data_IF_585284037582
#
_entry.id   IF_585284037582
#
_cell.length_a   1.000
_cell.length_b   1.000
_cell.length_c   1.000
_cell.angle_alpha   90.00
_cell.angle_beta   90.00
_cell.angle_gamma   90.00
#
_symmetry.space_group_name_H-M   'P 1'
#
loop_
_entity.id
_entity.type
_entity.pdbx_description
1 polymer ?
#
# COMPACT_ATOMS: atom_id res chain seq x y z
N UNK A 1 36.63 -13.34 -18.06
CA UNK A 1 36.69 -13.31 -19.54
C UNK A 1 36.19 -14.60 -20.50
N UNK A 2 35.48 -14.69 -21.63
CA UNK A 2 35.73 -15.91 -22.78
C UNK A 2 36.20 -15.63 -23.98
N UNK A 3 37.73 -16.30 -24.43
CA UNK A 3 38.15 -16.56 -25.26
C UNK A 3 37.91 -17.78 -26.23
N UNK A 4 36.97 -17.42 -27.20
CA UNK A 4 36.85 -19.10 -28.13
C UNK A 4 37.70 -19.48 -28.38
N UNK A 5 38.17 -20.52 -28.76
CA UNK A 5 39.41 -21.50 -29.89
C UNK A 5 39.36 -20.81 -31.06
N UNK A 6 40.95 -20.57 -30.92
CA UNK A 6 41.86 -19.61 -32.30
C UNK A 6 41.53 -18.11 -32.09
N UNK A 7 40.65 -17.05 -31.24
CA UNK A 7 40.82 -15.60 -31.13
C UNK A 7 42.08 -15.69 -30.33
N UNK A 8 42.99 -14.64 -30.61
CA UNK A 8 44.09 -14.05 -29.68
C UNK A 8 43.99 -12.58 -30.24
N UNK A 9 44.15 -11.47 -28.88
CA UNK A 9 44.00 -10.34 -28.75
C UNK A 9 45.01 -9.12 -28.75
N UNK A 10 45.15 -8.69 -29.96
CA UNK A 10 47.04 -8.06 -29.93
C UNK A 10 46.75 -6.28 -28.95
N UNK A 11 45.21 -5.80 -29.23
CA UNK A 11 45.13 -4.73 -28.15
C UNK A 11 44.44 -5.04 -26.86
N UNK A 12 44.50 -4.30 -25.95
CA UNK A 12 43.62 -4.48 -24.89
C UNK A 12 42.32 -3.90 -24.58
N UNK A 13 41.97 -2.79 -25.77
CA UNK A 13 40.94 -2.10 -25.99
C UNK A 13 40.15 -3.55 -26.58
N UNK A 14 40.21 -4.46 -27.40
CA UNK A 14 39.29 -5.53 -27.41
C UNK A 14 38.87 -5.85 -26.41
N UNK A 15 39.55 -6.13 -25.44
CA UNK A 15 39.22 -7.24 -24.21
C UNK A 15 38.05 -6.95 -23.59
N UNK A 16 37.35 -6.23 -23.99
CA UNK A 16 36.26 -5.77 -23.51
C UNK A 16 35.02 -6.63 -24.37
N UNK A 17 34.85 -6.87 -25.65
CA UNK A 17 34.37 -8.21 -26.63
C UNK A 17 34.58 -9.45 -26.02
N UNK A 18 35.64 -9.19 -25.09
CA UNK A 18 35.62 -11.04 -24.54
C UNK A 18 35.16 -11.26 -22.87
N UNK A 19 34.11 -10.33 -22.77
CA UNK A 19 33.26 -10.27 -21.32
C UNK A 19 32.56 -11.45 -21.68
N UNK A 20 32.47 -12.13 -20.35
CA UNK A 20 31.14 -13.30 -20.77
C UNK A 20 29.64 -12.81 -20.90
N UNK A 21 29.18 -13.40 -22.63
CA UNK A 21 28.14 -12.41 -22.51
C UNK A 21 26.78 -12.52 -21.47
N UNK A 22 26.01 -11.57 -21.13
CA UNK A 22 24.81 -11.39 -20.11
C UNK A 22 24.08 -12.83 -20.66
N UNK A 23 23.34 -13.53 -19.36
CA UNK A 23 22.85 -14.62 -19.15
C UNK A 23 23.12 -15.83 -19.72
N UNK A 24 24.83 -16.09 -19.41
CA UNK A 24 25.80 -16.79 -19.69
C UNK A 24 26.63 -16.87 -18.00
N UNK A 25 27.59 -17.63 -18.00
CA UNK A 25 28.72 -17.96 -17.36
C UNK A 25 29.41 -18.71 -17.68
N UNK A 26 31.13 -18.28 -17.18
CA UNK A 26 32.04 -18.73 -17.86
C UNK A 26 33.05 -18.64 -16.98
N UNK A 27 32.90 -20.21 -16.29
CA UNK A 27 33.85 -21.13 -15.20
C UNK A 27 35.17 -21.23 -15.68
N UNK A 28 35.36 -21.10 -17.01
CA UNK A 28 37.34 -20.78 -17.41
C UNK A 28 36.80 -20.32 -18.84
N UNK A 29 38.37 -19.49 -19.11
CA UNK A 29 38.04 -18.28 -19.85
C UNK A 29 37.62 -19.30 -21.54
N UNK A 30 37.48 -20.34 -21.59
CA UNK A 30 37.85 -21.23 -23.19
C UNK A 30 36.18 -21.50 -23.23
N UNK A 31 35.57 -21.28 -21.99
CA UNK A 31 33.97 -21.82 -22.26
C UNK A 31 32.67 -21.35 -21.71
N UNK A 32 31.87 -20.83 -22.26
CA UNK A 32 30.82 -20.22 -21.76
C UNK A 32 29.23 -20.75 -21.63
N UNK A 33 28.60 -21.32 -20.93
CA UNK A 33 27.84 -21.80 -20.56
C UNK A 33 26.37 -21.01 -20.10
N UNK A 34 25.06 -21.19 -21.10
CA UNK A 34 23.78 -21.02 -20.30
C UNK A 34 23.72 -20.89 -19.33
N UNK A 35 22.97 -19.82 -18.65
CA UNK A 35 22.74 -19.64 -16.86
C UNK A 35 21.48 -20.40 -16.95
N UNK A 36 21.80 -21.39 -15.80
CA UNK A 36 20.67 -22.10 -15.61
C UNK A 36 19.72 -21.49 -14.78
N UNK A 37 18.25 -22.07 -14.70
CA UNK A 37 16.85 -21.53 -14.29
C UNK A 37 17.32 -21.83 -12.84
N UNK A 38 16.99 -20.61 -11.75
CA UNK A 38 17.02 -19.99 -10.33
C UNK A 38 18.34 -19.19 -10.30
N UNK A 39 19.05 -19.46 -10.74
CA UNK A 39 20.49 -18.65 -11.02
C UNK A 39 20.37 -17.53 -12.07
N UNK A 40 21.09 -16.20 -11.61
CA UNK A 40 21.19 -14.96 -12.24
C UNK A 40 22.44 -14.83 -13.06
N UNK A 41 22.94 -14.35 -14.02
CA UNK A 41 24.09 -14.46 -14.64
C UNK A 41 24.56 -12.85 -15.66
N UNK A 42 25.69 -12.05 -15.16
CA UNK A 42 25.01 -10.73 -15.65
C UNK A 42 26.61 -10.51 -16.39
N UNK A 43 26.63 -9.65 -17.23
CA UNK A 43 27.66 -9.26 -18.62
C UNK A 43 29.37 -9.76 -17.43
N UNK A 44 29.86 -10.59 -18.07
CA UNK A 44 31.24 -10.73 -17.34
C UNK A 44 31.46 -12.39 -16.20
N UNK A 45 29.96 -12.92 -15.73
CA UNK A 45 29.89 -13.89 -14.49
C UNK A 45 31.57 -14.67 -14.86
N UNK A 46 31.56 -14.88 -13.72
CA UNK A 46 32.68 -16.86 -13.68
C UNK A 46 31.52 -17.59 -12.95
N UNK A 47 30.51 -17.24 -12.30
CA UNK A 47 29.93 -18.01 -11.20
C UNK A 47 28.51 -17.73 -11.47
N UNK A 48 27.64 -18.78 -11.24
CA UNK A 48 25.96 -18.36 -11.48
C UNK A 48 26.00 -17.64 -9.94
N UNK A 49 25.10 -16.95 -9.96
CA UNK A 49 24.78 -16.10 -8.35
C UNK A 49 23.08 -16.89 -8.60
N UNK A 50 22.92 -16.79 -7.47
CA UNK A 50 21.45 -17.25 -6.84
C UNK A 50 20.41 -16.09 -7.16
N UNK A 51 19.19 -16.34 -7.41
CA UNK A 51 18.23 -15.50 -7.69
C UNK A 51 17.46 -15.54 -6.22
N UNK A 52 17.44 -16.26 -5.48
CA UNK A 52 16.79 -16.06 -4.44
C UNK A 52 16.65 -15.44 -3.56
N UNK A 53 16.30 -14.18 -3.15
CA UNK A 53 16.51 -12.93 -2.50
C UNK A 53 16.65 -12.99 -0.92
N UNK A 54 16.11 -14.02 -0.60
CA UNK A 54 16.08 -14.69 1.10
C UNK A 54 17.33 -14.88 1.12
N UNK A 55 18.00 -16.07 0.67
CA UNK A 55 19.45 -16.63 0.39
C UNK A 55 20.59 -15.59 -0.28
N UNK A 56 20.02 -14.31 -0.74
CA UNK A 56 21.49 -13.43 -1.35
C UNK A 56 21.40 -12.66 -0.22
N UNK A 57 20.11 -12.06 0.37
CA UNK A 57 20.30 -10.94 1.85
C UNK A 57 21.20 -11.92 2.66
N UNK A 58 21.51 -13.35 2.80
CA UNK A 58 22.00 -14.17 3.69
C UNK A 58 23.25 -14.34 3.16
N UNK A 59 23.90 -14.90 2.22
CA UNK A 59 25.40 -15.05 1.69
C UNK A 59 26.09 -13.79 0.68
N UNK A 60 25.38 -12.74 0.45
CA UNK A 60 25.66 -12.12 0.35
C UNK A 60 24.87 -10.60 0.15
N UNK A 61 24.59 -9.60 1.40
CA UNK A 61 24.00 -8.75 1.83
C UNK A 61 24.45 -7.05 1.18
N UNK A 62 25.54 -7.11 1.29
CA UNK A 62 26.31 -5.95 0.45
C UNK A 62 27.24 -5.99 -1.17
N UNK A 63 26.45 -7.09 -1.79
CA UNK A 63 26.53 -7.39 -2.90
C UNK A 63 26.14 -6.43 -3.88
N UNK A 64 26.51 -5.50 -4.79
CA UNK A 64 25.77 -4.43 -5.57
C UNK A 64 25.46 -5.07 -7.07
N UNK A 65 24.14 -5.10 -7.31
CA UNK A 65 23.68 -5.14 -8.57
C UNK A 65 24.08 -4.56 -9.75
N UNK A 66 24.80 -4.82 -10.87
CA UNK A 66 25.81 -4.02 -11.71
C UNK A 66 24.66 -3.23 -12.30
N UNK A 67 23.62 -3.63 -12.74
CA UNK A 67 22.54 -2.95 -13.68
C UNK A 67 21.66 -1.74 -12.77
N UNK A 68 21.28 -1.53 -11.65
CA UNK A 68 21.26 -0.96 -10.38
C UNK A 68 21.56 -0.13 -9.84
N UNK A 69 23.57 -0.40 -9.32
CA UNK A 69 24.23 0.40 -8.33
C UNK A 69 23.98 0.11 -7.04
N UNK A 70 22.88 -0.46 -6.80
CA UNK A 70 22.13 -0.80 -5.48
C UNK A 70 22.58 -2.36 -4.66
N UNK A 71 22.99 -1.90 -3.69
CA UNK A 71 23.31 -3.26 -2.75
C UNK A 71 21.89 -3.97 -2.41
N UNK A 72 21.88 -5.74 -2.22
CA UNK A 72 20.38 -6.51 -2.45
C UNK A 72 20.37 -5.93 -0.95
N UNK A 73 20.75 -5.68 0.45
CA UNK A 73 20.04 -5.05 1.22
C UNK A 73 19.62 -3.85 0.78
N UNK A 74 20.04 -2.56 0.05
CA UNK A 74 18.92 -1.53 0.16
C UNK A 74 17.80 -1.72 -0.78
N UNK A 75 17.69 -2.78 -1.83
CA UNK A 75 16.86 -2.92 -2.78
C UNK A 75 15.22 -4.36 -2.06
N UNK A 76 15.71 -4.54 -0.77
CA UNK A 76 14.75 -5.20 -0.17
C UNK A 76 13.80 -4.40 0.56
N UNK A 77 14.95 -3.01 1.13
CA UNK A 77 14.37 -2.34 2.27
C UNK A 77 13.70 -0.98 0.90
N UNK A 78 14.45 -0.59 0.45
CA UNK A 78 13.65 0.79 -0.87
C UNK A 78 13.26 0.74 -1.83
N UNK A 79 13.37 -0.56 -2.80
CA UNK A 79 12.24 -1.34 -4.28
C UNK A 79 11.13 -1.96 -3.56
N UNK A 80 11.51 -2.60 -2.53
CA UNK A 80 10.66 -3.12 -2.14
C UNK A 80 10.53 -4.95 -3.09
N UNK A 81 11.61 -4.98 -3.27
CA UNK A 81 12.05 -6.77 -3.34
C UNK A 81 11.39 -7.63 -3.41
N UNK A 82 10.96 -8.74 -4.10
CA UNK A 82 10.06 -9.79 -3.20
C UNK A 82 11.02 -10.73 -2.18
N UNK A 83 10.88 -11.02 -1.06
CA UNK A 83 11.67 -11.29 -0.41
C UNK A 83 11.72 -12.69 -0.20
N UNK A 84 10.21 -13.42 -0.94
CA UNK A 84 9.98 -14.62 -1.51
C UNK A 84 9.08 -14.25 -2.58
N UNK A 85 8.98 -15.31 -3.76
CA UNK A 85 7.96 -15.49 -4.78
C UNK A 85 8.83 -14.58 -5.85
N UNK A 86 9.93 -14.63 -5.99
CA UNK A 86 10.52 -14.69 -7.30
C UNK A 86 11.03 -15.81 -7.94
N UNK A 87 11.03 -15.69 -9.12
CA UNK A 87 12.05 -16.53 -10.11
C UNK A 87 12.29 -16.37 -11.60
N UNK A 88 13.68 -17.04 -11.25
CA UNK A 88 14.38 -16.90 -12.76
C UNK A 88 14.62 -18.00 -13.36
N UNK A 89 13.96 -17.75 -14.77
CA UNK A 89 13.97 -18.43 -15.57
C UNK A 89 15.51 -18.68 -16.61
N UNK A 90 15.94 -19.55 -17.01
CA UNK A 90 17.25 -19.68 -17.80
C UNK A 90 17.58 -17.92 -17.92
N UNK A 91 19.03 -17.92 -18.57
CA UNK A 91 18.83 -16.88 -19.25
C UNK A 91 19.09 -15.81 -18.60
N UNK A 92 18.24 -15.78 -16.93
CA UNK A 92 18.40 -15.01 -16.11
C UNK A 92 19.56 -13.64 -15.87
N UNK A 93 19.72 -12.10 -16.64
CA UNK A 93 20.48 -11.26 -16.12
C UNK A 93 20.22 -10.34 -14.92
N UNK A 94 19.06 -10.64 -14.38
CA UNK A 94 18.27 -10.12 -12.89
C UNK A 94 17.79 -10.89 -11.83
N UNK A 95 17.72 -10.76 -10.47
CA UNK A 95 16.84 -11.90 -9.73
C UNK A 95 15.69 -10.98 -9.14
N UNK A 96 15.49 -10.21 -9.80
CA UNK A 96 14.02 -8.34 -9.98
C UNK A 96 12.53 -9.65 -10.25
N UNK A 97 12.04 -10.56 -10.91
CA UNK A 97 11.16 -10.95 -11.57
C UNK A 97 10.66 -11.64 -10.73
N UNK A 98 9.20 -11.00 -10.24
CA UNK A 98 8.70 -11.73 -9.31
C UNK A 98 7.47 -12.84 -9.76
N UNK A 99 7.33 -13.63 -9.01
CA UNK A 99 6.17 -14.81 -9.55
C UNK A 99 4.82 -13.98 -10.04
N UNK A 100 4.31 -14.47 -10.97
CA UNK A 100 3.01 -13.49 -12.15
C UNK A 100 1.97 -14.63 -11.21
N UNK A 101 0.83 -13.66 -11.25
CA UNK A 101 -0.56 -13.42 -10.93
C UNK A 101 -0.67 -14.59 -11.62
N UNK A 102 -1.79 -15.69 -10.81
CA UNK A 102 -2.30 -16.79 -11.35
C UNK A 102 -1.14 -18.61 -11.46
N UNK A 103 -0.10 -18.19 -10.92
CA UNK A 103 1.12 -18.95 -10.62
C UNK A 103 2.16 -18.82 -9.51
N UNK A 104 2.14 -19.82 -9.02
CA UNK A 104 3.15 -20.20 -7.43
C UNK A 104 4.38 -20.65 -7.92
N UNK A 105 5.54 -20.02 -7.17
CA UNK A 105 6.85 -20.41 -7.26
C UNK A 105 7.40 -21.06 -6.01
N UNK A 106 7.42 -22.13 -5.85
CA UNK A 106 7.45 -23.07 -4.33
C UNK A 106 9.44 -22.61 -4.47
N UNK A 107 9.82 -22.69 -5.70
CA UNK A 107 11.33 -22.29 -5.34
C UNK A 107 12.02 -21.51 -6.63
N UNK A 108 13.25 -20.71 -6.80
CA UNK A 108 13.11 -19.86 -7.63
C UNK A 108 13.67 -20.44 -9.29
N UNK A 109 13.58 -21.55 -9.68
CA UNK A 109 13.45 -22.25 -10.87
C UNK A 109 12.50 -22.73 -11.22
N UNK A 110 11.38 -23.13 -10.41
CA UNK A 110 10.06 -23.45 -10.95
C UNK A 110 8.98 -22.65 -10.54
N UNK A 111 7.93 -22.52 -11.63
CA UNK A 111 6.94 -21.30 -12.04
C UNK A 111 6.03 -22.72 -11.92
N UNK A 112 4.54 -22.59 -11.34
CA UNK A 112 3.89 -24.02 -11.71
C UNK A 112 2.40 -23.25 -11.54
N UNK A 113 1.37 -23.12 -12.72
CA UNK A 113 0.43 -22.96 -12.84
C UNK A 113 -0.49 -23.03 -11.79
N UNK A 114 -1.65 -21.97 -11.25
CA UNK A 114 -2.11 -22.41 -9.74
C UNK A 114 -3.52 -23.32 -9.79
N UNK A 115 -3.06 -24.42 -9.54
CA UNK A 115 -4.52 -25.40 -9.62
C UNK A 115 -5.55 -24.63 -8.83
N UNK A 116 -6.72 -26.04 -9.56
CA UNK A 116 -8.03 -25.66 -9.50
C UNK A 116 -8.20 -25.33 -8.22
N UNK A 117 -9.72 -24.86 -7.27
CA UNK A 117 -9.96 -24.61 -6.06
C UNK A 117 -9.18 -23.62 -5.47
N UNK A 118 -8.05 -23.31 -5.81
CA UNK A 118 -7.02 -22.22 -5.11
C UNK A 118 -6.42 -20.89 -6.23
N UNK A 119 -6.10 -19.91 -5.28
CA UNK A 119 -5.59 -18.96 -6.30
C UNK A 119 -4.55 -18.15 -6.00
N UNK A 120 -3.72 -18.27 -6.43
CA UNK A 120 -2.45 -17.47 -6.50
C UNK A 120 -2.31 -15.97 -6.73
N UNK A 121 -2.10 -15.17 -5.97
CA UNK A 121 -1.27 -13.87 -6.01
C UNK A 121 0.01 -13.64 -6.81
N UNK A 122 0.22 -12.52 -7.26
CA UNK A 122 2.00 -12.38 -7.90
C UNK A 122 2.64 -12.42 -6.39
N UNK A 123 3.67 -13.32 -6.45
CA UNK A 123 4.74 -13.31 -5.68
C UNK A 123 4.12 -14.78 -4.82
N UNK A 124 3.35 -15.33 -5.21
CA UNK A 124 2.65 -16.58 -4.37
C UNK A 124 3.81 -17.78 -4.06
N UNK A 125 4.30 -18.26 -2.99
CA UNK A 125 5.16 -19.69 -3.10
C UNK A 125 4.38 -20.95 -2.34
N UNK A 126 3.14 -20.70 -2.40
CA UNK A 126 2.19 -21.58 -2.19
C UNK A 126 0.43 -21.22 -3.01
N UNK A 127 -0.19 -22.07 -3.00
CA UNK A 127 -1.42 -22.00 -3.47
C UNK A 127 -2.19 -21.58 -2.20
N UNK A 128 -3.51 -21.18 -2.64
CA UNK A 128 -4.25 -20.61 -1.23
C UNK A 128 -5.66 -20.96 -1.71
N UNK A 129 -6.84 -21.46 -0.64
CA UNK A 129 -7.22 -22.61 -0.94
C UNK A 129 -8.87 -21.15 -1.04
N UNK A 130 -9.16 -21.06 -1.98
CA UNK A 130 -10.33 -20.56 -2.36
C UNK A 130 -11.95 -20.29 -1.38
N UNK A 131 -12.25 -19.06 -0.95
CA UNK A 131 -13.44 -19.29 0.02
C UNK A 131 -14.46 -20.25 -0.73
N UNK A 132 -15.68 -20.86 0.60
CA UNK A 132 -16.78 -21.68 0.17
C UNK A 132 -17.78 -20.75 -1.03
N UNK A 133 -17.65 -19.41 -0.92
CA UNK A 133 -18.56 -18.80 -2.26
C UNK A 133 -18.01 -18.38 -3.62
N UNK A 134 -16.93 -18.81 -3.49
CA UNK A 134 -15.88 -18.76 -4.63
C UNK A 134 -15.82 -19.25 -5.53
N UNK A 135 -15.37 -19.10 -7.11
CA UNK A 135 -15.29 -19.75 -7.97
C UNK A 135 -13.67 -19.47 -8.49
N UNK A 136 -12.67 -20.73 -8.66
CA UNK A 136 -11.54 -20.47 -8.94
C UNK A 136 -11.00 -21.52 -9.66
N UNK A 137 -10.96 -21.58 -11.33
CA UNK A 137 -10.57 -22.16 -12.40
C UNK A 137 -8.98 -21.78 -12.15
N UNK A 138 -8.78 -22.77 -12.84
CA UNK A 138 -7.09 -22.91 -12.95
C UNK A 138 -6.04 -21.51 -13.46
N UNK A 139 -5.39 -21.40 -12.63
CA UNK A 139 -4.57 -20.21 -13.32
C UNK A 139 -5.22 -18.94 -12.60
N UNK A 140 -5.90 -18.86 -11.57
CA UNK A 140 -6.88 -17.66 -11.35
C UNK A 140 -5.84 -17.16 -10.42
N UNK A 141 -5.77 -15.44 -10.45
CA UNK A 141 -4.91 -14.61 -9.25
C UNK A 141 -5.61 -14.33 -8.45
N UNK A 142 -6.90 -14.11 -8.28
CA UNK A 142 -8.16 -13.32 -7.56
C UNK A 142 -9.26 -14.06 -7.71
N UNK A 143 -9.79 -15.04 -6.50
CA UNK A 143 -10.90 -15.33 -6.11
C UNK A 143 -12.08 -14.74 -6.51
N UNK A 144 -12.72 -15.31 -7.80
CA UNK A 144 -14.26 -14.39 -8.40
C UNK A 144 -15.29 -14.62 -7.15
N UNK A 145 -15.61 -13.36 -6.44
CA UNK A 145 -16.26 -13.77 -5.63
C UNK A 145 -18.39 -13.28 -6.17
N UNK A 146 -18.61 -13.50 -7.34
CA UNK A 146 -20.18 -12.89 -7.77
C UNK A 146 -21.15 -12.18 -6.61
N UNK A 147 -20.69 -10.93 -6.46
CA UNK A 147 -22.23 -10.68 -5.60
C UNK A 147 -21.70 -10.19 -4.23
N UNK A 148 -20.72 -10.10 -3.96
CA UNK A 148 -20.45 -9.29 -2.70
C UNK A 148 -20.06 -7.22 -2.82
N UNK A 149 -20.17 -7.24 -3.99
CA UNK A 149 -20.04 -5.77 -4.18
C UNK A 149 -21.75 -5.38 -4.05
N UNK A 150 -22.81 -6.30 -4.70
CA UNK A 150 -24.04 -5.97 -4.57
C UNK A 150 -24.74 -5.66 -3.22
N UNK A 151 -23.91 -6.71 -2.75
CA UNK A 151 -24.54 -7.34 -0.88
C UNK A 151 -23.88 -5.27 -0.52
N UNK A 152 -23.05 -5.51 -0.40
CA UNK A 152 -21.70 -4.19 0.16
C UNK A 152 -23.05 -2.49 -0.61
N UNK A 153 -23.29 -3.32 -1.61
CA UNK A 153 -23.97 -1.72 -2.31
C UNK A 153 -25.10 -1.62 -2.03
N UNK A 154 -25.89 -3.13 -1.62
CA UNK A 154 -27.40 -2.80 -0.91
C UNK A 154 -27.32 -2.18 0.74
N UNK A 155 -26.39 -3.11 1.30
CA UNK A 155 -26.15 -2.59 2.71
C UNK A 155 -26.27 -0.80 3.20
N UNK A 156 -24.72 -0.56 1.58
CA UNK A 156 -24.92 1.21 1.72
C UNK A 156 -26.21 1.47 1.66
N UNK A 157 -27.18 1.38 0.16
CA UNK A 157 -28.31 1.68 0.23
C UNK A 157 -29.33 2.03 1.21
N UNK A 158 -29.15 0.59 2.16
CA UNK A 158 -30.18 0.71 3.04
C UNK A 158 -30.09 1.63 4.25
N UNK A 159 -28.83 1.58 4.99
CA UNK A 159 -28.30 2.06 5.98
C UNK A 159 -28.31 3.76 5.74
N UNK A 160 -27.74 4.10 4.67
CA UNK A 160 -28.01 5.70 4.60
C UNK A 160 -29.59 6.07 4.66
N UNK A 161 -30.32 5.87 4.24
CA UNK A 161 -31.83 6.47 4.39
C UNK A 161 -32.19 6.17 5.14
N UNK A 162 -32.22 4.93 6.27
CA UNK A 162 -32.41 4.89 7.65
C UNK A 162 -31.61 5.70 8.30
N UNK A 163 -30.12 5.80 8.30
CA UNK A 163 -29.55 7.05 9.03
C UNK A 163 -30.29 8.19 8.99
N UNK A 164 -30.53 8.55 7.68
CA UNK A 164 -31.33 10.10 7.52
C UNK A 164 -32.71 9.47 7.78
N UNK A 165 -33.83 8.56 8.12
CA UNK A 165 -34.84 8.82 9.22
C UNK A 165 -34.64 8.90 9.89
N UNK A 166 -34.08 7.96 10.86
CA UNK A 166 -33.27 7.97 12.42
C UNK A 166 -33.23 9.25 12.65
N UNK A 167 -31.99 10.31 11.53
CA UNK A 167 -31.76 11.60 12.22
C UNK A 167 -33.35 12.71 12.11
N UNK A 168 -33.88 12.25 10.99
CA UNK A 168 -35.39 13.68 10.81
C UNK A 168 -36.27 13.08 11.66
N UNK A 169 -36.44 11.60 12.48
CA UNK A 169 -37.45 11.20 13.68
C UNK A 169 -36.61 11.95 14.68
N UNK A 170 -35.18 11.85 14.73
CA UNK A 170 -34.89 12.82 16.04
C UNK A 170 -35.26 14.06 16.44
N UNK A 171 -34.54 14.87 15.10
CA UNK A 171 -35.18 16.00 15.19
C UNK A 171 -36.27 16.47 15.20
N UNK A 172 -37.60 15.62 14.86
CA UNK A 172 -38.82 16.01 15.58
C UNK A 172 -39.07 15.55 16.82
N UNK A 173 -38.55 14.55 17.66
CA UNK A 173 -38.44 14.07 18.62
C UNK A 173 -38.34 15.55 19.70
N UNK A 174 -37.09 15.70 19.42
CA UNK A 174 -36.47 17.07 20.16
C UNK A 174 -37.28 18.37 20.08
N UNK A 175 -37.89 18.43 18.07
CA UNK A 175 -38.90 19.74 18.58
C UNK A 175 -40.22 19.81 19.23
N UNK A 176 -40.48 18.29 19.47
CA UNK A 176 -41.96 18.16 20.07
C UNK A 176 -42.14 18.02 21.79
N UNK A 177 -40.81 18.03 22.13
CA UNK A 177 -40.10 17.75 23.18
C UNK A 177 -39.90 19.47 23.93
N UNK A 178 -39.21 19.93 22.95
CA UNK A 178 -38.42 21.27 22.94
C UNK A 178 -40.29 22.35 23.14
N UNK A 179 -41.02 22.33 22.74
CA UNK A 179 -42.44 22.92 23.29
C UNK A 179 -43.02 22.92 24.14
N UNK A 180 -43.35 21.71 24.61
CA UNK A 180 -43.68 20.97 26.07
C UNK A 180 -42.77 21.66 27.10
N UNK A 181 -41.44 21.43 27.03
CA UNK A 181 -40.56 22.46 27.65
C UNK A 181 -40.21 24.00 27.85
N UNK A 182 -40.65 24.81 26.90
CA UNK A 182 -40.91 26.03 26.45
C UNK A 182 -42.38 26.54 27.61
N UNK A 183 -43.54 25.45 26.83
CA UNK A 183 -44.64 26.38 27.27
C UNK A 183 -44.67 26.27 29.05
N UNK A 184 -44.02 25.67 29.88
CA UNK A 184 -43.69 24.78 30.75
C UNK A 184 -42.98 25.92 31.77
N UNK A 185 -41.81 26.87 30.99
CA UNK A 185 -41.23 27.93 31.14
C UNK A 185 -41.85 29.15 31.01
N UNK A 186 -42.74 28.92 29.65
CA UNK A 186 -43.54 30.17 29.96
C UNK A 186 -44.48 30.57 30.87
N UNK A 187 -45.14 29.13 31.81
CA UNK A 187 -46.39 28.95 32.76
C UNK A 187 -45.83 29.81 33.70
N UNK A 188 -44.16 29.13 34.27
CA UNK A 188 -43.49 29.19 35.57
C UNK A 188 -43.51 31.11 35.27
N UNK A 189 -42.57 31.70 34.10
CA UNK A 189 -42.85 33.06 34.13
C UNK A 189 -43.43 34.31 33.99
N UNK A 190 -45.06 33.26 33.52
CA UNK A 190 -46.47 34.13 33.87
C UNK A 190 -46.36 34.16 35.03
N UNK A 191 -46.24 32.59 35.64
CA UNK A 191 -46.68 33.16 37.66
C UNK A 191 -45.67 33.94 38.02
N UNK A 192 -44.22 33.72 37.87
CA UNK A 192 -43.90 34.47 38.71
C UNK A 192 -44.02 36.33 37.96
N UNK A 193 -44.63 36.74 37.30
CA UNK A 193 -45.10 38.04 37.07
C UNK A 193 -46.16 38.50 37.66
N UNK A 194 -46.85 37.51 37.64
CA UNK A 194 -48.05 37.37 38.14
C UNK A 194 -48.09 37.80 40.34
N UNK A 195 -47.47 36.89 40.18
CA UNK A 195 -46.82 37.49 41.52
C UNK A 195 -45.40 38.63 42.34
N UNK A 196 -45.37 39.39 40.91
CA UNK A 196 -44.29 40.18 40.93
C UNK A 196 -44.85 41.61 41.26
N UNK A 197 -46.15 42.21 42.21
CA UNK A 197 -45.89 43.27 42.72
C UNK A 197 -46.01 43.30 44.12
N UNK A 198 -44.29 43.45 44.36
CA UNK A 198 -43.92 43.92 45.79
C UNK A 198 -42.50 43.35 46.78
N UNK A 199 -41.35 43.49 44.74
CA UNK A 199 -39.93 43.68 45.85
C UNK A 199 -39.14 44.00 44.49
N UNK A 200 -39.59 45.26 43.94
CA UNK A 200 -38.81 46.02 43.93
C UNK A 200 -38.78 47.45 43.97
N UNK A 201 -38.56 47.65 45.37
CA UNK A 201 -38.56 49.02 45.99
C UNK A 201 -36.35 48.74 46.20
N UNK A 202 -36.18 49.84 45.92
CA UNK A 202 -34.78 50.25 46.57
C UNK A 202 -33.66 49.48 45.66
N UNK A 203 -32.86 50.22 44.38
CA UNK A 203 -31.43 50.11 44.41
C UNK A 203 -31.24 51.09 43.24
N UNK A 204 -31.52 52.39 43.84
CA UNK A 204 -31.49 53.21 42.21
C UNK A 204 -29.54 54.11 43.06
N UNK A 205 -29.09 53.31 42.45
CA UNK A 205 -27.33 54.18 42.59
C UNK A 205 -27.13 54.48 41.58
N UNK A 206 -26.77 55.58 41.13
CA UNK A 206 -26.11 56.84 40.06
C UNK A 206 -25.14 56.04 39.54
N UNK A 207 -24.73 56.09 38.36
CA UNK A 207 -23.44 56.36 37.88
C UNK A 207 -23.07 56.68 36.47
N UNK A 208 -22.63 57.92 36.44
CA UNK A 208 -22.39 59.02 35.10
C UNK A 208 -22.13 58.31 33.84
N UNK A 209 -21.82 58.89 32.44
CA UNK A 209 -21.99 58.31 31.32
C UNK A 209 -20.26 59.24 30.80
N UNK A 210 -19.77 57.75 30.20
CA UNK A 210 -18.43 57.96 29.60
C UNK A 210 -18.48 56.94 28.00
N UNK A 211 -18.83 58.07 27.08
CA UNK A 211 -17.49 58.14 25.86
C UNK A 211 -17.38 56.77 25.53
N UNK A 212 -17.56 56.68 23.82
CA UNK A 212 -16.81 55.72 22.76
C UNK A 212 -15.44 56.14 22.57
N UNK A 213 -14.83 54.99 21.99
CA UNK A 213 -13.80 54.85 20.84
C UNK A 213 -13.59 53.26 20.38
N UNK A 214 -13.37 52.54 19.67
CA UNK A 214 -12.26 51.61 19.74
C UNK A 214 -11.15 51.30 19.27
N UNK A 215 -10.42 50.26 19.72
CA UNK A 215 -9.36 49.59 18.75
C UNK A 215 -9.21 48.23 18.59
N UNK A 216 -9.60 47.41 17.52
CA UNK A 216 -8.43 47.00 16.88
C UNK A 216 -7.12 46.04 17.80
N UNK A 217 -7.02 45.30 17.38
CA UNK A 217 -5.53 43.83 16.99
C UNK A 217 -5.86 42.71 17.40
N UNK A 218 -5.97 42.25 15.62
CA UNK A 218 -5.06 40.70 15.03
C UNK A 218 -4.79 39.94 15.78
N UNK A 219 -4.98 38.78 14.67
CA UNK A 219 -4.14 37.48 14.60
C UNK A 219 -3.80 36.73 13.41
N UNK A 220 -2.50 36.81 13.55
CA UNK A 220 -1.40 37.04 12.62
C UNK A 220 -2.02 35.55 11.93
N UNK A 221 -1.40 35.88 10.51
CA UNK A 221 -0.90 34.86 8.94
C UNK A 221 -0.13 33.64 9.23
N UNK A 222 -0.06 32.78 8.77
CA UNK A 222 0.86 31.84 9.07
C UNK A 222 1.39 32.00 7.22
N UNK A 223 2.86 31.88 7.11
CA UNK A 223 2.97 31.65 5.27
C UNK A 223 3.36 30.03 5.48
N UNK A 224 3.85 29.67 4.15
CA UNK A 224 4.29 28.57 4.25
C UNK A 224 6.01 28.97 3.78
N UNK A 225 6.64 27.57 4.25
CA UNK A 225 7.97 27.66 3.24
C UNK A 225 8.05 26.12 2.34
N UNK A 226 8.92 26.34 0.92
CA UNK A 226 9.09 25.55 0.25
C UNK A 226 10.23 23.97 0.39
#
# INVERSE_FOLDING_TARGET
QYCPSGTFVADESELSGLECAAGAYCPTPAVQLPCPAGVYCVRGSTEPVTCSFAELLNTAPYLVMPEQGQRVIDRLRTQRDPYRGNVCPAGATLPDAPCPAGYYCPNVSAQLVCPEGYFCKQQSVAPRKCGRLAACPEGTAVPAVPGQALLVAACIALSLPLVWLVLQWLDRSTATGAGESMEALEKLQQRARRWMPLVLGVAKQQEHPHSHHPHSQNQAGFQPLL
#
